data_IF_432524277652
#
_entry.id   IF_432524277652
#
_cell.length_a   1.000
_cell.length_b   1.000
_cell.length_c   1.000
_cell.angle_alpha   90.00
_cell.angle_beta   90.00
_cell.angle_gamma   90.00
#
_symmetry.space_group_name_H-M   'P 1'
#
loop_
_entity.id
_entity.type
_entity.pdbx_description
1 polymer ?
#
# COMPACT_ATOMS: atom_id res chain seq x y z
N UNK A 1 -21.62 14.08 18.12
CA UNK A 1 -21.72 12.92 17.79
C UNK A 1 -20.72 12.64 16.85
N UNK A 2 -19.64 11.73 17.30
CA UNK A 2 -18.71 11.17 16.32
C UNK A 2 -19.10 9.54 15.79
N UNK A 3 -18.62 9.56 14.81
CA UNK A 3 -18.76 8.45 13.84
C UNK A 3 -16.98 8.19 13.53
N UNK A 4 -16.89 6.93 14.43
CA UNK A 4 -15.23 6.20 14.06
C UNK A 4 -15.45 5.18 13.70
N UNK A 5 -14.35 4.81 12.54
CA UNK A 5 -14.26 3.24 11.72
C UNK A 5 -13.47 2.92 12.45
N UNK A 6 -13.21 1.77 12.71
CA UNK A 6 -12.36 0.99 13.14
C UNK A 6 -10.82 0.95 12.25
N UNK A 7 -10.42 1.38 11.12
CA UNK A 7 -10.10 0.98 10.01
C UNK A 7 -10.46 2.49 8.99
N UNK A 8 -9.27 2.80 8.24
CA UNK A 8 -9.52 3.83 7.16
C UNK A 8 -9.31 2.85 5.88
N UNK A 9 -9.20 1.84 6.04
CA UNK A 9 -8.90 0.99 5.06
C UNK A 9 -9.02 -0.55 5.02
N UNK A 10 -9.79 -1.03 3.77
CA UNK A 10 -9.56 -2.92 4.11
C UNK A 10 -9.22 -3.31 2.75
N UNK A 11 -9.01 -4.85 2.61
CA UNK A 11 -8.81 -5.30 1.04
C UNK A 11 -10.06 -5.71 1.17
N UNK A 12 -10.90 -5.53 -0.06
CA UNK A 12 -11.65 -5.49 -0.99
C UNK A 12 -12.35 -7.04 -0.90
N UNK A 13 -13.01 -8.08 -0.52
CA UNK A 13 -13.54 -9.28 0.00
C UNK A 13 -12.79 -10.05 0.86
N UNK A 14 -12.03 -9.27 1.79
CA UNK A 14 -11.02 -10.25 2.93
C UNK A 14 -11.50 -9.99 3.84
N UNK A 15 -11.57 -8.60 4.10
CA UNK A 15 -12.01 -7.73 5.05
C UNK A 15 -12.88 -7.00 5.35
N UNK A 16 -13.63 -6.45 6.90
CA UNK A 16 -14.23 -5.88 7.23
C UNK A 16 -13.97 -4.39 7.91
N UNK A 17 -14.84 -3.35 8.16
CA UNK A 17 -14.78 -2.24 8.88
C UNK A 17 -16.18 -2.29 10.17
N UNK A 18 -15.58 -2.25 11.05
CA UNK A 18 -16.24 -2.03 12.37
C UNK A 18 -16.25 -0.46 12.28
N UNK A 19 -17.46 0.09 12.74
CA UNK A 19 -18.60 1.23 12.93
C UNK A 19 -18.89 1.50 14.80
N UNK A 20 -18.22 2.49 15.26
CA UNK A 20 -18.37 2.89 16.64
C UNK A 20 -19.16 4.51 16.38
N UNK A 21 -20.54 4.00 17.39
CA UNK A 21 -20.78 5.57 17.19
C UNK A 21 -20.73 6.31 18.54
N UNK A 22 -20.32 7.62 19.06
CA UNK A 22 -20.25 7.94 20.18
C UNK A 22 -21.01 9.79 20.41
N UNK A 23 -22.18 9.41 21.31
CA UNK A 23 -22.47 11.06 21.85
C UNK A 23 -23.03 11.37 23.04
N UNK A 24 -22.17 12.65 23.58
CA UNK A 24 -21.79 12.80 24.37
C UNK A 24 -20.79 12.27 25.59
N UNK A 25 -20.33 11.50 24.93
CA UNK A 25 -19.12 10.73 25.61
C UNK A 25 -19.77 9.15 25.85
N UNK A 26 -20.85 8.89 25.74
CA UNK A 26 -21.26 7.55 25.27
C UNK A 26 -21.58 6.82 24.29
N UNK A 27 -21.22 5.40 24.64
CA UNK A 27 -21.76 3.97 23.19
C UNK A 27 -23.11 4.22 23.04
N UNK A 28 -23.59 4.71 21.84
CA UNK A 28 -24.90 4.71 21.19
C UNK A 28 -24.75 4.08 19.72
N UNK A 29 -24.03 3.03 19.80
CA UNK A 29 -24.00 2.35 18.63
C UNK A 29 -24.94 1.71 18.00
N UNK A 30 -25.49 1.38 18.86
CA UNK A 30 -26.55 0.03 18.85
C UNK A 30 -27.94 1.00 18.58
N UNK A 31 -28.20 2.13 18.73
CA UNK A 31 -29.35 2.88 18.58
C UNK A 31 -28.81 3.92 17.01
N UNK A 32 -27.99 3.77 17.02
CA UNK A 32 -27.56 4.61 16.05
C UNK A 32 -27.78 4.21 14.46
N UNK A 33 -28.43 4.88 13.63
CA UNK A 33 -28.40 4.53 12.12
C UNK A 33 -26.96 4.49 11.62
N UNK A 34 -26.39 3.68 10.89
CA UNK A 34 -25.57 3.79 10.16
C UNK A 34 -25.98 3.88 8.95
N UNK A 35 -25.31 4.98 7.99
CA UNK A 35 -25.55 4.55 6.42
C UNK A 35 -24.34 5.13 5.51
N UNK A 36 -24.47 3.90 4.68
CA UNK A 36 -23.22 4.51 3.62
C UNK A 36 -23.93 5.23 2.59
N UNK A 37 -23.19 6.31 2.88
CA UNK A 37 -23.87 7.39 2.03
C UNK A 37 -23.53 7.47 0.58
N UNK A 38 -22.42 7.02 0.61
CA UNK A 38 -22.28 6.48 -1.17
C UNK A 38 -23.11 5.40 -2.08
N UNK A 39 -23.50 4.29 -1.44
CA UNK A 39 -24.21 3.58 -2.15
C UNK A 39 -25.91 4.41 -1.79
N UNK A 40 -26.19 4.49 -0.65
CA UNK A 40 -27.88 4.69 0.02
C UNK A 40 -27.85 3.82 0.93
N UNK A 41 -27.03 2.71 1.01
CA UNK A 41 -27.38 1.39 1.67
C UNK A 41 -27.47 1.62 3.65
N UNK A 42 -28.12 1.12 4.15
CA UNK A 42 -27.84 1.10 5.60
C UNK A 42 -26.91 0.42 6.10
N UNK A 43 -26.08 0.28 7.00
CA UNK A 43 -24.99 -0.63 7.40
C UNK A 43 -25.81 -1.30 8.66
N UNK A 44 -25.52 -3.02 8.88
CA UNK A 44 -26.73 -3.23 9.85
C UNK A 44 -25.17 -3.92 11.22
N UNK A 45 -25.77 -3.93 11.92
CA UNK A 45 -24.89 -4.52 13.00
C UNK A 45 -22.89 -3.59 13.54
N UNK A 46 -23.64 -2.35 13.35
CA UNK A 46 -22.03 -1.33 12.92
C UNK A 46 -20.62 -2.32 12.37
N UNK A 47 -21.56 -3.31 11.40
CA UNK A 47 -19.84 -4.01 10.32
C UNK A 47 -20.26 -3.87 8.85
N UNK A 48 -19.44 -3.43 8.06
CA UNK A 48 -19.37 -3.24 6.52
C UNK A 48 -18.45 -3.54 5.91
N UNK A 49 -18.74 -4.73 4.76
CA UNK A 49 -17.88 -4.90 3.78
C UNK A 49 -17.96 -4.63 2.85
N UNK A 50 -17.22 -5.01 1.67
CA UNK A 50 -17.33 -5.06 0.10
C UNK A 50 -16.67 -5.90 -0.63
N UNK A 51 -16.58 -6.42 -1.84
CA UNK A 51 -15.97 -7.24 -3.14
C UNK A 51 -15.89 -6.26 -4.24
N UNK A 52 -16.28 -4.57 -4.00
CA UNK A 52 -15.76 -3.46 -4.96
C UNK A 52 -15.01 -2.74 -4.51
N UNK A 53 -13.66 -2.43 -5.11
CA UNK A 53 -12.97 -1.42 -5.22
C UNK A 53 -13.55 0.13 -4.72
N UNK A 54 -13.50 1.08 -3.85
CA UNK A 54 -13.43 2.27 -4.05
C UNK A 54 -13.31 3.36 -2.59
N UNK A 55 -14.16 4.06 -2.52
CA UNK A 55 -14.10 4.68 -1.75
C UNK A 55 -15.52 5.23 -1.04
N UNK A 56 -15.36 5.17 0.00
CA UNK A 56 -16.81 5.01 0.55
C UNK A 56 -17.38 5.66 1.56
N UNK A 57 -18.49 6.54 1.88
CA UNK A 57 -18.68 7.48 2.90
C UNK A 57 -19.51 7.00 3.81
N UNK A 58 -19.41 6.83 4.69
CA UNK A 58 -20.65 6.26 6.18
C UNK A 58 -20.85 7.39 6.81
N UNK A 59 -22.08 7.52 7.17
CA UNK A 59 -22.75 8.72 8.25
C UNK A 59 -23.93 7.97 9.19
N UNK A 60 -23.63 8.54 10.43
CA UNK A 60 -24.52 7.92 11.55
C UNK A 60 -25.56 9.20 11.82
N UNK A 61 -26.72 8.62 11.92
CA UNK A 61 -27.68 9.44 12.68
C UNK A 61 -28.08 9.11 14.01
N UNK A 62 -28.73 9.56 15.18
CA UNK A 62 -29.03 9.17 16.00
C UNK A 62 -29.51 10.36 16.87
N UNK A 63 -31.13 10.04 17.05
CA UNK A 63 -32.19 11.08 17.46
C UNK A 63 -32.79 11.87 16.46
N UNK A 64 -32.25 13.05 16.66
CA UNK A 64 -31.90 14.09 15.58
C UNK A 64 -30.92 14.59 15.21
N UNK A 65 -29.70 14.24 15.86
CA UNK A 65 -28.31 14.39 14.94
C UNK A 65 -27.93 13.30 14.30
N UNK A 66 -26.77 14.06 13.17
CA UNK A 66 -26.05 13.80 12.18
C UNK A 66 -24.68 13.38 12.32
N UNK A 67 -23.66 12.80 12.13
CA UNK A 67 -22.52 12.63 12.58
C UNK A 67 -21.78 13.42 11.26
N UNK A 68 -20.45 13.87 11.09
CA UNK A 68 -19.54 14.20 10.44
C UNK A 68 -19.42 12.69 9.15
N UNK A 69 -19.38 12.84 8.11
CA UNK A 69 -19.17 12.06 7.30
C UNK A 69 -17.74 11.17 7.34
N UNK A 70 -17.58 9.89 7.73
CA UNK A 70 -16.25 8.71 7.48
C UNK A 70 -15.87 8.02 6.14
N UNK A 71 -14.39 8.55 5.87
CA UNK A 71 -14.37 7.79 4.96
C UNK A 71 -13.77 6.41 4.64
N UNK A 72 -13.95 5.53 4.28
CA UNK A 72 -13.57 4.06 4.28
C UNK A 72 -12.57 3.53 2.81
N UNK A 73 -11.53 2.94 3.11
CA UNK A 73 -11.51 2.59 1.16
C UNK A 73 -11.48 1.29 1.84
N UNK A 74 -12.06 0.62 -0.02
CA UNK A 74 -11.57 -0.79 0.25
C UNK A 74 -10.38 -0.78 -0.73
N UNK A 75 -9.46 -1.49 -0.88
CA UNK A 75 -8.46 -1.39 -1.95
C UNK A 75 -8.37 -2.96 -1.92
N UNK A 76 -7.66 -3.17 -3.46
CA UNK A 76 -7.23 -4.17 -3.97
C UNK A 76 -6.19 -5.08 -3.49
N UNK A 77 -6.56 -5.97 -2.99
CA UNK A 77 -5.04 -7.04 -2.03
C UNK A 77 -4.04 -7.18 -3.12
N UNK A 78 -3.82 -6.84 -4.63
CA UNK A 78 -3.20 -6.61 -5.83
C UNK A 78 -2.81 -5.40 -5.92
N UNK A 79 -2.84 -4.51 -6.06
CA UNK A 79 -3.26 -3.15 -6.21
C UNK A 79 -1.50 -3.13 -5.67
N UNK A 80 -1.35 -3.27 -4.92
CA UNK A 80 0.44 -2.95 -4.97
C UNK A 80 1.43 -3.91 -5.72
N UNK A 81 0.58 -4.97 -6.28
CA UNK A 81 1.71 -5.93 -7.39
C UNK A 81 1.81 -5.36 -8.91
N UNK A 82 1.00 -4.55 -9.00
CA UNK A 82 0.70 -3.58 -10.16
C UNK A 82 1.36 -1.93 -10.39
N UNK A 83 1.18 -1.45 -8.32
CA UNK A 83 2.08 -0.36 -8.40
C UNK A 83 3.73 -1.27 -8.56
N UNK A 84 4.62 -1.77 -9.23
CA UNK A 84 5.47 -2.03 -9.46
C UNK A 84 6.98 -1.29 -8.59
N UNK A 85 6.36 -1.39 -7.66
CA UNK A 85 7.77 -0.95 -7.01
C UNK A 85 9.21 -2.20 -7.24
N UNK A 86 9.58 -1.91 -8.51
CA UNK A 86 10.33 -2.33 -8.80
C UNK A 86 11.92 -2.37 -7.42
N UNK A 87 12.05 -3.30 -7.12
CA UNK A 87 12.79 -3.39 -6.04
C UNK A 87 14.13 -3.45 -6.70
N UNK A 88 14.89 -2.28 -7.39
CA UNK A 88 16.74 -2.30 -7.80
C UNK A 88 17.27 -2.69 -6.96
N UNK A 89 18.17 -3.73 -7.41
CA UNK A 89 19.22 -4.18 -6.18
C UNK A 89 20.28 -2.92 -6.73
N UNK A 90 20.89 -2.34 -6.79
CA UNK A 90 22.03 -1.58 -6.85
C UNK A 90 23.50 -2.42 -6.90
N UNK A 91 23.94 -2.62 -8.25
CA UNK A 91 25.65 -3.45 -8.15
C UNK A 91 26.03 -2.26 -8.20
N UNK A 92 27.28 -2.28 -7.39
CA UNK A 92 28.40 -1.43 -7.93
C UNK A 92 29.54 -2.48 -8.08
N UNK A 93 29.96 -1.73 -9.13
CA UNK A 93 31.38 -2.82 -9.73
C UNK A 93 32.90 -1.79 -10.18
N UNK A 94 33.56 -2.39 -9.39
CA UNK A 94 34.75 -1.76 -9.37
C UNK A 94 35.72 -2.29 -10.06
N UNK A 95 36.06 -1.89 -11.37
CA UNK A 95 36.90 -2.21 -12.25
C UNK A 95 37.89 -1.64 -12.19
N UNK A 96 38.97 -2.05 -12.95
CA UNK A 96 40.30 -1.17 -13.29
C UNK A 96 40.57 -2.45 -14.75
N UNK A 97 41.80 -1.24 -15.32
CA UNK A 97 41.96 -2.55 -16.78
C UNK A 97 42.47 -3.76 -16.63
N UNK A 98 43.36 -4.14 -15.67
CA UNK A 98 44.19 -5.55 -15.86
C UNK A 98 43.32 -6.44 -14.80
N UNK A 99 41.83 -5.63 -14.29
CA UNK A 99 40.81 -7.13 -13.55
C UNK A 99 40.37 -8.08 -13.91
N UNK A 100 41.05 -9.49 -14.46
CA UNK A 100 41.01 -10.43 -14.92
C UNK A 100 39.33 -11.15 -14.08
N UNK A 101 38.85 -11.00 -13.22
CA UNK A 101 38.21 -11.25 -12.14
C UNK A 101 36.86 -10.56 -13.09
N UNK A 102 36.96 -9.20 -13.27
CA UNK A 102 36.07 -8.37 -13.77
C UNK A 102 35.28 -8.84 -15.13
N UNK A 103 35.38 -9.58 -15.61
CA UNK A 103 35.41 -10.30 -17.09
C UNK A 103 34.53 -11.43 -16.70
N UNK A 104 34.75 -11.71 -15.53
CA UNK A 104 33.92 -13.35 -15.18
C UNK A 104 33.06 -12.58 -14.52
N UNK A 105 32.56 -11.46 -13.37
CA UNK A 105 31.63 -11.20 -12.97
C UNK A 105 30.93 -10.46 -14.15
N UNK A 106 31.21 -9.94 -15.14
CA UNK A 106 30.29 -9.56 -16.16
C UNK A 106 29.46 -10.56 -17.10
N UNK A 107 30.46 -11.55 -17.37
CA UNK A 107 29.93 -12.69 -17.84
C UNK A 107 28.55 -13.61 -17.16
N UNK A 108 28.66 -13.49 -15.88
CA UNK A 108 27.71 -13.85 -15.08
C UNK A 108 26.37 -13.18 -14.50
N UNK A 109 26.68 -11.64 -15.06
CA UNK A 109 25.43 -10.62 -15.54
C UNK A 109 25.03 -10.47 -16.40
N UNK A 110 25.90 -10.98 -17.57
CA UNK A 110 25.04 -11.03 -19.09
C UNK A 110 24.38 -12.60 -19.52
N UNK A 111 24.82 -13.37 -18.32
CA UNK A 111 23.85 -14.50 -18.45
C UNK A 111 22.41 -14.96 -17.98
N UNK A 112 22.02 -13.53 -16.82
CA UNK A 112 20.81 -13.34 -15.85
C UNK A 112 19.96 -13.08 -17.81
N UNK A 113 18.54 -13.57 -17.08
CA UNK A 113 17.58 -13.06 -17.97
C UNK A 113 17.28 -11.46 -18.14
N UNK A 114 16.35 -11.59 -19.16
CA UNK A 114 16.48 -9.76 -19.45
C UNK A 114 15.32 -9.30 -18.28
N UNK A 115 14.55 -10.12 -17.51
CA UNK A 115 13.86 -9.78 -16.66
C UNK A 115 14.26 -9.56 -15.43
N UNK A 116 15.40 -10.05 -15.22
CA UNK A 116 15.94 -10.04 -14.00
C UNK A 116 16.83 -8.90 -14.08
N UNK A 117 17.60 -8.63 -15.52
CA UNK A 117 18.50 -7.46 -16.10
C UNK A 117 17.61 -5.97 -15.41
N UNK A 118 16.76 -6.10 -15.70
CA UNK A 118 15.53 -4.82 -15.58
C UNK A 118 15.65 -4.46 -13.91
N UNK A 119 15.99 -5.18 -13.45
CA UNK A 119 15.67 -5.43 -11.71
C UNK A 119 16.91 -4.84 -11.15
N UNK A 120 17.92 -4.59 -11.57
CA UNK A 120 19.60 -4.15 -11.55
C UNK A 120 19.88 -2.58 -11.83
N UNK A 121 20.29 -1.91 -11.14
CA UNK A 121 21.19 -0.68 -11.46
C UNK A 121 22.63 -1.07 -11.01
N UNK A 122 23.13 -0.81 -12.36
CA UNK A 122 24.67 -1.50 -12.71
C UNK A 122 25.47 -0.19 -12.38
N UNK A 123 26.35 0.16 -11.41
CA UNK A 123 26.91 1.31 -11.34
C UNK A 123 28.71 1.07 -11.57
N UNK A 124 29.10 0.95 -12.54
CA UNK A 124 30.93 1.19 -12.93
C UNK A 124 31.54 2.04 -12.64
N UNK A 125 32.36 1.63 -11.15
CA UNK A 125 33.36 2.98 -11.01
C UNK A 125 34.69 2.37 -11.22
N UNK A 126 35.65 3.11 -12.12
CA UNK A 126 36.86 2.89 -13.05
C UNK A 126 37.86 3.82 -12.02
N UNK A 127 39.23 3.34 -11.67
CA UNK A 127 39.87 3.55 -11.01
C UNK A 127 40.99 4.51 -11.93
N UNK A 128 41.38 5.62 -11.90
CA UNK A 128 42.35 6.46 -13.40
C UNK A 128 43.44 5.54 -13.43
N UNK A 129 43.78 5.75 -14.58
CA UNK A 129 45.47 5.81 -14.32
C UNK A 129 46.35 6.19 -13.57
N UNK A 130 47.03 4.78 -13.15
CA UNK A 130 48.58 5.78 -12.37
C UNK A 130 48.30 6.16 -10.70
N UNK A 131 47.04 5.76 -10.22
CA UNK A 131 46.36 5.90 -8.77
C UNK A 131 47.08 4.68 -8.24
N UNK A 132 48.29 4.19 -7.19
CA UNK A 132 48.38 3.70 -6.59
C UNK A 132 47.08 3.14 -6.18
N UNK A 133 46.95 1.38 -5.43
CA UNK A 133 46.18 0.87 -4.87
C UNK A 133 47.05 0.62 -3.40
N UNK A 134 46.29 1.70 -2.06
CA UNK A 134 46.68 1.94 -0.89
C UNK A 134 45.83 0.53 -0.39
#
# INVERSE_FOLDING_TARGET
MVLTASASSFVAGEGNVTFMVTYDGEDVTSQAAITNVTTGEPVENAAWTTTEIGEYKFQAVYDSYTSDPVTVSAIDKNKDKDKEFYRYVLLLKFTYMTCGNCVTAQGYFDALDEADRDHFLVVAAHQPEGMPMD
#
